data_IF_153029598508
#
_entry.id   IF_153029598508
#
_cell.length_a   1.000
_cell.length_b   1.000
_cell.length_c   1.000
_cell.angle_alpha   90.00
_cell.angle_beta   90.00
_cell.angle_gamma   90.00
#
_symmetry.space_group_name_H-M   'P 1'
#
loop_
_entity.id
_entity.type
_entity.pdbx_description
1 polymer ?
#
# COMPACT_ATOMS: atom_id res chain seq x y z
N UNK A 1 17.30 57.24 -11.77
CA UNK A 1 16.49 55.40 -12.44
C UNK A 1 17.15 54.71 -12.38
N UNK A 2 16.61 53.81 -11.75
CA UNK A 2 17.07 52.30 -11.29
C UNK A 2 16.17 51.80 -12.58
N UNK A 3 16.93 50.83 -13.15
CA UNK A 3 16.69 50.15 -14.44
C UNK A 3 15.90 48.67 -13.60
N UNK A 4 14.62 48.90 -13.67
CA UNK A 4 14.41 47.02 -13.36
C UNK A 4 14.89 46.35 -14.57
N UNK A 5 15.90 45.58 -13.87
CA UNK A 5 16.19 44.31 -15.28
C UNK A 5 15.01 43.28 -15.08
N UNK A 6 14.11 43.44 -16.01
CA UNK A 6 13.08 42.39 -16.07
C UNK A 6 13.73 40.90 -16.02
N UNK A 7 13.31 40.32 -15.45
CA UNK A 7 13.87 38.76 -15.37
C UNK A 7 13.09 38.42 -16.41
N UNK A 8 14.28 37.46 -17.67
CA UNK A 8 13.87 36.87 -18.65
C UNK A 8 12.64 35.84 -18.32
N UNK A 9 11.33 35.69 -19.61
CA UNK A 9 10.79 34.66 -18.53
C UNK A 9 11.54 33.30 -18.25
N UNK A 10 11.06 32.67 -17.64
CA UNK A 10 11.70 31.60 -17.62
C UNK A 10 10.45 30.67 -18.37
N UNK A 11 11.10 29.97 -19.26
CA UNK A 11 10.29 28.76 -19.87
C UNK A 11 9.92 27.59 -19.00
N UNK A 12 8.57 27.91 -18.89
CA UNK A 12 8.22 26.72 -17.79
C UNK A 12 8.00 25.42 -18.91
N UNK A 13 8.78 24.37 -18.20
CA UNK A 13 8.71 23.47 -18.43
C UNK A 13 7.58 22.45 -18.24
N UNK A 14 7.54 21.20 -18.49
CA UNK A 14 6.43 20.48 -18.72
C UNK A 14 6.12 20.07 -17.07
N UNK A 15 7.24 19.41 -16.35
CA UNK A 15 7.74 19.70 -15.14
C UNK A 15 6.66 20.32 -14.37
N UNK A 16 7.21 21.73 -14.39
CA UNK A 16 6.69 23.02 -13.47
C UNK A 16 5.06 22.85 -13.76
N UNK A 17 4.57 22.64 -15.08
CA UNK A 17 2.78 22.61 -15.35
C UNK A 17 2.17 21.49 -14.45
N UNK A 18 3.11 20.49 -14.58
CA UNK A 18 2.53 19.28 -13.54
C UNK A 18 2.81 19.32 -12.27
N UNK A 19 3.49 19.97 -11.47
CA UNK A 19 4.25 20.40 -10.29
C UNK A 19 2.52 21.34 -9.83
N UNK A 20 2.36 21.86 -10.81
CA UNK A 20 1.11 23.26 -10.66
C UNK A 20 0.00 22.44 -10.37
N UNK A 21 -0.21 21.07 -11.26
CA UNK A 21 -1.15 20.61 -11.48
C UNK A 21 -1.48 20.23 -9.95
N UNK A 22 -0.65 19.10 -9.82
CA UNK A 22 -0.53 17.93 -8.71
C UNK A 22 -0.68 18.76 -7.26
N UNK A 23 -0.69 20.45 -7.24
CA UNK A 23 -0.19 20.96 -5.67
C UNK A 23 -1.37 21.68 -5.91
N UNK A 24 -2.34 21.60 -6.99
CA UNK A 24 -3.47 22.91 -6.76
C UNK A 24 -4.51 21.94 -5.47
N UNK A 25 -5.01 23.25 -5.05
CA UNK A 25 -5.90 23.41 -3.91
C UNK A 25 -6.91 22.70 -4.05
N UNK A 26 -7.75 21.73 -3.71
CA UNK A 26 -9.23 20.99 -4.13
C UNK A 26 -9.29 20.21 -2.95
N UNK A 27 -10.60 19.57 -3.16
CA UNK A 27 -11.02 19.08 -2.31
C UNK A 27 -10.28 17.76 -1.50
N UNK A 28 -9.95 16.78 -2.75
CA UNK A 28 -8.56 16.31 -2.26
C UNK A 28 -7.58 16.29 -3.01
N UNK A 29 -6.70 16.92 -1.87
CA UNK A 29 -5.12 17.38 -2.44
C UNK A 29 -4.72 16.34 -2.79
N UNK A 30 -3.88 16.18 -4.50
CA UNK A 30 -3.13 15.14 -5.26
C UNK A 30 -1.38 15.04 -4.45
N UNK A 31 -0.72 15.99 -4.93
CA UNK A 31 0.65 15.82 -4.71
C UNK A 31 1.20 15.48 -5.29
N UNK A 32 2.82 15.51 -5.18
CA UNK A 32 3.74 13.93 -5.55
C UNK A 32 3.66 12.75 -4.73
N UNK A 33 3.49 13.02 -3.59
CA UNK A 33 2.90 12.12 -2.72
C UNK A 33 1.62 11.07 -2.99
N UNK A 34 0.20 12.01 -3.48
CA UNK A 34 -0.39 10.80 -4.23
C UNK A 34 -0.43 10.20 -5.26
N UNK A 35 0.66 10.39 -6.34
CA UNK A 35 0.83 9.10 -6.98
C UNK A 35 1.24 8.15 -6.70
N UNK A 36 2.21 7.80 -5.21
CA UNK A 36 2.34 6.37 -4.68
C UNK A 36 1.27 6.21 -3.89
N UNK A 37 0.55 7.26 -2.96
CA UNK A 37 -0.53 6.95 -2.29
C UNK A 37 -1.76 6.23 -2.80
N UNK A 38 -2.30 6.61 -3.69
CA UNK A 38 -3.56 6.63 -3.63
C UNK A 38 -3.95 5.39 -4.57
N UNK A 39 -2.99 4.88 -5.82
CA UNK A 39 -2.93 3.41 -6.16
C UNK A 39 -2.98 2.60 -4.88
N UNK A 40 -1.70 2.88 -4.41
CA UNK A 40 -1.01 1.59 -3.28
C UNK A 40 -2.43 1.13 -2.08
N UNK A 41 -2.92 2.62 -1.81
CA UNK A 41 -3.80 2.75 -0.71
C UNK A 41 -5.48 1.96 -1.06
N UNK A 42 -5.55 2.65 -1.95
CA UNK A 42 -6.73 1.95 -2.61
C UNK A 42 -6.69 0.10 -3.61
N UNK A 43 -5.49 0.01 -3.55
CA UNK A 43 -5.03 -1.89 -3.96
C UNK A 43 -4.97 -1.96 -2.70
N UNK A 44 -4.62 -1.75 -1.58
CA UNK A 44 -4.49 -2.33 -0.03
C UNK A 44 -5.90 -3.00 0.31
N UNK A 45 -6.68 -1.41 0.19
CA UNK A 45 -8.06 -1.64 0.61
C UNK A 45 -8.77 -2.46 0.50
N UNK A 46 -9.05 -2.38 -1.11
CA UNK A 46 -9.75 -3.04 -1.74
C UNK A 46 -9.16 -5.00 -2.07
N UNK A 47 -7.96 -5.63 -1.76
CA UNK A 47 -7.40 -6.01 -1.96
C UNK A 47 -8.03 -7.28 -0.85
N UNK A 48 -8.12 -6.36 0.53
CA UNK A 48 -8.25 -6.62 1.71
C UNK A 48 -10.23 -7.03 1.90
N UNK A 49 -10.66 -6.04 1.55
CA UNK A 49 -12.34 -6.02 0.38
C UNK A 49 -12.78 -7.26 0.19
N UNK A 50 -11.80 -7.54 -1.14
CA UNK A 50 -12.13 -8.31 -1.80
C UNK A 50 -11.98 -9.80 -1.64
N UNK A 51 -10.51 -10.40 -0.70
CA UNK A 51 -10.41 -11.24 -0.11
C UNK A 51 -10.96 -11.49 0.94
N UNK A 52 -11.86 -10.64 1.90
CA UNK A 52 -12.95 -11.35 2.92
C UNK A 52 -14.18 -11.14 2.94
N UNK A 53 -14.61 -10.79 1.26
CA UNK A 53 -15.94 -10.89 1.03
C UNK A 53 -15.98 -12.29 0.01
N UNK A 54 -14.76 -12.88 -0.56
CA UNK A 54 -14.78 -13.68 -1.89
C UNK A 54 -13.51 -14.64 -1.49
N UNK A 55 -12.77 -14.78 -1.11
CA UNK A 55 -11.52 -15.40 -1.09
C UNK A 55 -11.49 -16.59 0.08
N UNK A 56 -11.47 -17.84 -0.38
CA UNK A 56 -10.92 -18.92 0.46
C UNK A 56 -9.59 -19.01 1.42
N UNK A 57 -9.29 -19.59 2.39
CA UNK A 57 -8.29 -19.69 2.81
C UNK A 57 -8.15 -21.28 2.99
N UNK A 58 -8.93 -21.85 2.24
CA UNK A 58 -8.96 -23.86 2.50
C UNK A 58 -7.35 -24.12 1.80
N UNK A 59 -7.18 -23.63 0.48
CA UNK A 59 -5.68 -24.36 0.70
C UNK A 59 -4.13 -24.00 0.71
N UNK A 60 -4.57 -22.51 1.82
CA UNK A 60 -3.19 -22.48 2.60
C UNK A 60 -3.35 -22.58 4.00
N UNK A 61 -4.87 -22.76 4.92
CA UNK A 61 -4.88 -22.95 6.35
C UNK A 61 -5.94 -24.03 6.64
N UNK A 62 -6.54 -24.47 5.61
CA UNK A 62 -7.68 -25.75 5.57
C UNK A 62 -8.78 -24.73 6.44
N UNK A 63 -9.22 -23.05 6.38
CA UNK A 63 -10.34 -22.41 6.77
C UNK A 63 -11.03 -21.82 5.77
N UNK A 64 -12.38 -21.37 6.19
CA UNK A 64 -13.10 -20.98 5.66
C UNK A 64 -12.75 -19.33 6.45
N UNK A 65 -12.76 -18.44 5.33
CA UNK A 65 -12.12 -17.00 5.45
C UNK A 65 -12.91 -15.83 4.74
N UNK A 66 -14.00 -15.85 4.00
CA UNK A 66 -15.03 -15.19 3.33
C UNK A 66 -16.30 -15.52 3.96
N UNK A 67 -17.16 -14.08 3.51
CA UNK A 67 -18.07 -13.84 3.81
C UNK A 67 -19.00 -14.81 2.67
N UNK A 68 -18.14 -15.29 1.37
CA UNK A 68 -19.41 -15.96 0.62
C UNK A 68 -19.28 -17.40 1.01
N UNK A 69 -18.32 -17.81 1.67
CA UNK A 69 -18.07 -19.13 2.82
C UNK A 69 -18.94 -19.11 3.88
N UNK A 70 -19.40 -18.05 4.65
CA UNK A 70 -20.67 -17.98 5.23
C UNK A 70 -19.74 -17.78 6.94
N UNK A 71 -18.49 -17.43 6.69
CA UNK A 71 -17.60 -15.75 7.68
C UNK A 71 -18.47 -14.74 8.10
N UNK A 72 -18.43 -14.28 9.47
CA UNK A 72 -18.98 -12.99 9.65
C UNK A 72 -17.83 -12.08 9.78
N UNK A 73 -18.16 -10.65 10.05
CA UNK A 73 -17.50 -9.62 9.92
C UNK A 73 -16.20 -9.98 10.93
N UNK A 74 -16.09 -10.56 11.93
CA UNK A 74 -14.90 -10.56 13.27
C UNK A 74 -14.36 -11.94 12.79
N UNK A 75 -15.11 -12.72 11.58
CA UNK A 75 -13.99 -13.87 11.45
C UNK A 75 -13.70 -14.02 9.70
N UNK A 76 -14.20 -13.11 9.21
CA UNK A 76 -13.35 -12.81 7.69
C UNK A 76 -11.90 -12.60 7.88
N UNK A 77 -11.12 -12.86 7.03
CA UNK A 77 -9.36 -12.93 6.62
C UNK A 77 -9.19 -12.78 5.23
N UNK A 78 -8.26 -12.18 4.82
CA UNK A 78 -7.46 -12.80 3.80
C UNK A 78 -5.97 -12.84 4.95
N UNK A 79 -6.31 -14.73 4.47
CA UNK A 79 -5.10 -15.35 4.96
C UNK A 79 -3.55 -15.37 4.47
N UNK A 80 -2.72 -15.44 5.23
CA UNK A 80 -1.60 -15.59 4.56
C UNK A 80 -1.36 -16.88 4.09
N UNK A 81 0.20 -17.18 3.16
CA UNK A 81 -0.10 -18.08 1.39
C UNK A 81 0.65 -19.33 2.99
N UNK A 82 0.10 -20.19 2.28
CA UNK A 82 0.77 -22.16 2.65
C UNK A 82 2.62 -21.60 2.99
N UNK A 83 2.57 -21.98 4.06
CA UNK A 83 4.30 -21.92 4.60
C UNK A 83 5.22 -22.81 3.31
N UNK A 84 4.59 -23.84 2.26
CA UNK A 84 5.97 -24.34 1.30
C UNK A 84 5.84 -22.73 0.34
N UNK A 85 5.29 -21.91 0.54
CA UNK A 85 5.45 -20.74 -0.46
C UNK A 85 6.82 -20.12 0.16
N UNK A 86 7.48 -20.05 1.25
CA UNK A 86 8.08 -19.62 1.95
C UNK A 86 8.18 -18.36 1.85
N UNK A 87 9.29 -17.06 1.70
CA UNK A 87 9.18 -15.74 1.60
C UNK A 87 8.56 -15.19 0.52
N UNK A 88 8.17 -16.24 -0.51
CA UNK A 88 8.09 -15.46 -2.50
C UNK A 88 7.17 -14.37 -2.00
N UNK A 89 7.79 -13.06 -3.19
CA UNK A 89 6.63 -12.30 -2.91
C UNK A 89 5.67 -12.68 -3.90
N UNK A 90 5.14 -13.56 -4.44
CA UNK A 90 3.97 -14.55 -4.91
C UNK A 90 3.18 -13.63 -5.88
N UNK A 91 3.98 -12.70 -6.96
CA UNK A 91 3.31 -11.80 -7.88
C UNK A 91 2.13 -12.60 -8.55
N UNK A 92 1.46 -12.04 -9.41
CA UNK A 92 0.09 -12.61 -10.10
C UNK A 92 1.01 -13.34 -11.44
N UNK A 93 2.25 -12.68 -12.15
CA UNK A 93 2.91 -13.14 -13.04
C UNK A 93 4.23 -13.79 -12.62
N UNK A 94 4.00 -14.14 -11.54
CA UNK A 94 5.29 -15.00 -10.85
C UNK A 94 5.03 -16.29 -11.20
N UNK A 95 6.35 -17.34 -10.91
CA UNK A 95 5.97 -18.69 -11.40
C UNK A 95 5.16 -19.84 -10.61
N UNK A 96 4.36 -19.16 -9.46
CA UNK A 96 3.55 -19.97 -8.35
C UNK A 96 2.32 -19.95 -9.41
N UNK A 97 1.89 -18.84 -10.02
CA UNK A 97 0.58 -18.17 -10.45
C UNK A 97 0.56 -18.19 -11.77
N UNK A 98 1.50 -18.03 -12.69
CA UNK A 98 1.58 -17.80 -13.83
C UNK A 98 0.79 -17.41 -14.81
N UNK A 99 0.00 -16.23 -14.10
CA UNK A 99 -0.87 -15.19 -14.39
C UNK A 99 -2.59 -15.72 -14.61
N UNK A 100 -2.30 -17.27 -13.96
CA UNK A 100 -3.81 -17.47 -12.99
C UNK A 100 -4.36 -16.87 -12.02
N UNK A 101 -5.03 -15.88 -12.25
CA UNK A 101 -5.86 -15.26 -10.70
C UNK A 101 -6.24 -15.70 -9.97
N UNK A 102 -7.12 -17.11 -10.65
CA UNK A 102 -7.75 -18.19 -9.80
C UNK A 102 -7.52 -18.56 -8.46
N UNK A 103 -6.21 -19.04 -9.65
CA UNK A 103 -4.91 -19.64 -9.00
C UNK A 103 -4.25 -18.99 -7.63
N UNK A 104 -3.85 -17.65 -7.87
CA UNK A 104 -3.04 -16.76 -7.22
C UNK A 104 -4.01 -16.21 -5.99
N UNK A 105 -5.49 -16.54 -6.24
CA UNK A 105 -6.30 -15.89 -4.90
C UNK A 105 -5.83 -17.59 -4.23
N UNK A 106 -6.01 -18.45 -5.05
CA UNK A 106 -6.14 -19.78 -3.40
C UNK A 106 -4.74 -19.78 -2.84
N UNK A 107 -3.62 -19.50 -3.21
CA UNK A 107 -2.41 -19.60 -3.25
C UNK A 107 -2.28 -18.56 -1.77
N UNK A 108 -2.64 -17.48 -1.48
CA UNK A 108 -2.61 -16.40 -0.86
C UNK A 108 -2.02 -15.87 -1.05
N UNK A 109 -2.00 -15.09 -2.52
CA UNK A 109 -1.60 -14.04 -3.03
C UNK A 109 -2.01 -12.92 -2.79
N UNK A 110 -3.03 -13.07 -2.39
CA UNK A 110 -4.07 -10.87 -1.84
C UNK A 110 -2.81 -10.95 -0.48
N UNK A 111 -2.70 -11.83 0.03
CA UNK A 111 -1.85 -11.30 1.53
C UNK A 111 -0.52 -10.61 1.18
N UNK A 112 0.17 -11.06 -0.16
CA UNK A 112 1.61 -10.20 -0.21
C UNK A 112 1.01 -8.62 -0.58
N UNK A 113 0.16 -9.43 -1.82
CA UNK A 113 -0.35 -8.16 -2.31
C UNK A 113 -1.03 -6.92 -1.26
N UNK A 114 -1.61 -7.45 -0.44
CA UNK A 114 -2.53 -6.28 0.16
C UNK A 114 -0.81 -5.82 1.45
N UNK A 115 -0.43 -6.76 1.63
CA UNK A 115 0.81 -6.18 2.97
C UNK A 115 1.91 -5.21 1.90
N UNK A 116 1.98 -5.61 0.68
CA UNK A 116 2.92 -4.60 0.20
C UNK A 116 2.70 -3.42 -0.61
N UNK A 117 1.12 -3.72 -1.28
CA UNK A 117 0.59 -2.32 -1.53
C UNK A 117 0.67 -1.11 -0.16
N UNK A 118 -0.16 -2.51 1.02
CA UNK A 118 0.01 -1.35 2.31
C UNK A 118 1.22 -0.98 3.12
N UNK A 119 2.15 -1.60 2.78
CA UNK A 119 4.04 -0.87 2.88
C UNK A 119 3.79 0.59 1.89
N UNK A 120 4.00 0.36 1.12
CA UNK A 120 3.80 1.59 -0.21
C UNK A 120 3.15 2.47 0.36
N UNK A 121 1.64 2.21 0.53
CA UNK A 121 0.63 3.22 0.73
C UNK A 121 1.20 3.92 2.08
N UNK A 122 1.37 3.16 3.67
CA UNK A 122 2.16 4.40 4.84
C UNK A 122 3.24 4.93 4.24
N UNK A 123 4.04 4.47 2.80
CA UNK A 123 5.03 5.52 2.59
C UNK A 123 4.93 6.61 1.65
N UNK A 124 3.36 6.37 1.21
CA UNK A 124 3.21 7.78 0.20
C UNK A 124 2.40 8.44 1.22
N UNK A 125 1.91 8.11 2.44
CA UNK A 125 1.07 8.60 3.20
C UNK A 125 1.72 9.43 3.96
N UNK A 126 3.01 8.99 4.51
CA UNK A 126 4.12 10.39 5.55
C UNK A 126 4.62 10.94 4.19
N UNK A 127 5.46 10.62 3.27
CA UNK A 127 5.30 11.54 1.96
C UNK A 127 4.92 12.72 1.80
N UNK A 128 3.20 12.38 2.12
CA UNK A 128 1.90 13.42 1.70
C UNK A 128 2.05 14.54 3.19
N UNK A 129 2.12 13.66 4.33
CA UNK A 129 2.27 14.67 5.58
C UNK A 129 3.47 15.72 5.32
N UNK A 130 4.33 15.62 4.57
CA UNK A 130 5.84 15.81 4.69
C UNK A 130 5.56 17.31 3.37
N UNK A 131 4.64 16.39 2.63
CA UNK A 131 4.56 17.28 1.73
C UNK A 131 3.72 18.60 1.65
N UNK A 132 2.57 18.39 2.29
CA UNK A 132 1.51 18.97 2.48
C UNK A 132 1.96 19.91 4.05
N UNK A 133 3.40 19.80 4.65
CA UNK A 133 3.76 20.53 5.92
C UNK A 133 4.64 21.68 4.93
N UNK A 134 5.54 21.06 3.98
CA UNK A 134 6.36 22.08 3.27
C UNK A 134 5.25 23.07 2.35
N UNK A 135 4.08 22.49 1.93
CA UNK A 135 3.13 23.66 0.98
C UNK A 135 2.84 25.03 1.69
N UNK A 136 2.15 23.93 3.29
CA UNK A 136 1.71 25.19 3.98
C UNK A 136 2.82 26.04 5.24
N UNK A 137 4.02 25.28 4.91
CA UNK A 137 5.03 26.29 5.99
C UNK A 137 4.94 25.36 7.32
N UNK A 138 4.13 24.93 7.84
CA UNK A 138 4.39 24.14 9.17
C UNK A 138 5.80 23.21 9.42
N UNK A 139 6.16 22.95 11.02
CA UNK A 139 6.79 21.80 11.07
C UNK A 139 6.32 20.36 10.83
N UNK A 140 7.09 19.63 10.38
CA UNK A 140 6.82 18.20 10.18
C UNK A 140 6.79 17.43 10.92
N UNK A 141 6.04 17.42 12.61
CA UNK A 141 5.98 16.35 13.73
C UNK A 141 4.91 15.42 12.80
N UNK A 142 4.36 15.65 12.01
CA UNK A 142 3.06 14.93 12.18
C UNK A 142 3.79 13.73 11.60
N UNK A 143 4.40 14.06 10.59
CA UNK A 143 5.28 12.90 9.19
C UNK A 143 6.26 11.96 10.60
N UNK A 144 6.71 13.01 11.75
CA UNK A 144 7.86 12.17 12.48
C UNK A 144 6.83 10.89 13.66
N UNK A 145 5.88 11.45 14.13
CA UNK A 145 4.63 10.85 14.73
C UNK A 145 4.48 9.35 14.22
N UNK A 146 4.06 9.88 12.48
CA UNK A 146 3.46 9.07 11.90
C UNK A 146 4.43 7.64 11.59
N UNK A 147 5.47 7.50 12.16
CA UNK A 147 6.97 6.67 12.04
C UNK A 147 6.85 5.75 12.95
N UNK A 148 6.03 6.02 13.49
CA UNK A 148 5.70 4.81 14.82
C UNK A 148 4.87 4.02 14.16
N UNK A 149 3.53 3.97 13.38
CA UNK A 149 2.76 3.42 12.19
C UNK A 149 2.94 1.99 11.99
N UNK A 150 4.72 2.86 11.01
CA UNK A 150 5.14 2.35 9.70
C UNK A 150 6.36 1.14 10.99
N UNK A 151 6.90 1.86 11.76
CA UNK A 151 7.27 1.08 12.65
C UNK A 151 7.17 -0.48 13.08
N UNK A 152 5.71 -0.39 13.40
CA UNK A 152 4.79 -1.36 13.61
C UNK A 152 4.10 -2.28 12.71
N UNK A 153 4.01 -1.52 11.65
CA UNK A 153 3.82 -2.66 10.49
C UNK A 153 4.94 -3.13 9.84
N UNK A 154 5.77 -2.44 9.53
CA UNK A 154 7.35 -3.27 9.23
C UNK A 154 7.55 -3.78 9.47
N UNK A 155 7.69 -3.77 11.07
CA UNK A 155 8.29 -4.86 12.10
C UNK A 155 7.00 -6.33 12.16
N UNK A 156 6.40 -6.05 12.26
CA UNK A 156 4.96 -6.76 12.38
C UNK A 156 4.98 -8.02 11.11
N UNK A 157 4.36 -7.61 10.09
CA UNK A 157 3.93 -7.51 8.72
C UNK A 157 5.00 -8.17 7.59
N UNK A 158 6.40 -7.16 7.96
CA UNK A 158 7.45 -8.10 6.78
C UNK A 158 8.90 -8.51 7.66
N UNK A 159 9.58 -8.13 8.99
CA UNK A 159 10.79 -8.17 9.39
C UNK A 159 10.05 -9.46 10.17
N UNK A 160 9.19 -10.08 10.95
CA UNK A 160 9.20 -10.73 11.68
C UNK A 160 9.22 -12.47 11.05
N UNK A 161 7.89 -12.53 10.03
CA UNK A 161 7.75 -13.45 9.00
C UNK A 161 9.31 -13.24 8.00
N UNK A 162 9.81 -12.32 7.92
CA UNK A 162 11.24 -12.91 6.96
C UNK A 162 12.26 -13.50 8.23
N UNK A 163 12.49 -13.38 9.64
CA UNK A 163 12.90 -13.80 10.92
C UNK A 163 12.61 -15.48 10.99
N UNK A 164 11.17 -15.61 10.21
CA UNK A 164 10.49 -17.15 10.70
C UNK A 164 10.73 -17.54 9.47
N UNK A 165 10.05 -19.11 8.94
CA UNK A 165 10.32 -19.64 8.18
C UNK A 165 8.99 -19.48 6.71
N UNK A 166 8.22 -18.51 6.85
CA UNK A 166 7.91 -18.02 5.64
C UNK A 166 6.46 -17.07 6.18
N UNK A 167 5.91 -16.45 4.41
CA UNK A 167 4.84 -15.20 5.59
C UNK A 167 3.56 -16.12 6.01
N UNK A 168 3.65 -17.66 5.98
CA UNK A 168 2.47 -18.08 7.10
C UNK A 168 2.43 -17.81 8.36
N UNK A 169 3.62 -17.44 9.06
CA UNK A 169 3.48 -17.16 10.19
C UNK A 169 3.40 -15.37 10.42
N UNK A 170 3.49 -14.59 9.48
CA UNK A 170 2.46 -13.41 9.84
C UNK A 170 1.21 -13.29 9.95
N UNK A 171 1.01 -12.30 11.17
CA UNK A 171 -0.68 -11.86 10.68
C UNK A 171 -1.50 -12.01 9.62
N UNK A 172 -2.60 -12.79 9.45
CA UNK A 172 -3.48 -12.80 8.43
C UNK A 172 -4.47 -11.37 9.09
N UNK A 173 -5.00 -10.45 7.81
CA UNK A 173 -5.78 -9.35 7.94
C UNK A 173 -7.41 -9.97 7.88
N UNK A 174 -7.61 -10.31 9.23
CA UNK A 174 -8.72 -10.31 10.26
C UNK A 174 -9.00 -9.99 11.34
#
# INVERSE_FOLDING_TARGET
>A
MTIAVGRAPSSRGWFDSVDDWLKRDRFVFIGWSGLLLFPCAYLALGGWLTGTTFVTSWYTHGIASSYLEGANFLTVAVSTPGNSMGHSLLFLWGPEANWDFTRWCQLGGLWTFVALHGAFALIGFCLRQLEIARLVGIRPYNALAFTAPIAVFVSVFLIYPLGQSGWFFAPSFG
#
